data_IF_549182678832
#
_entry.id   IF_549182678832
#
_cell.length_a   1.000
_cell.length_b   1.000
_cell.length_c   1.000
_cell.angle_alpha   90.00
_cell.angle_beta   90.00
_cell.angle_gamma   90.00
#
_symmetry.space_group_name_H-M   'P 1'
#
loop_
_entity.id
_entity.type
_entity.pdbx_description
1 polymer ?
#
# COMPACT_ATOMS: atom_id res chain seq x y z
N UNK A 1 23.45 1.46 -8.32
CA UNK A 1 22.54 2.37 -7.45
C UNK A 1 22.10 1.39 -6.65
N UNK A 2 22.52 1.60 -5.18
CA UNK A 2 22.03 0.56 -4.73
C UNK A 2 20.79 0.41 -4.16
N UNK A 3 19.43 -0.09 -3.66
CA UNK A 3 18.46 -0.40 -3.58
C UNK A 3 18.17 0.11 -2.42
N UNK A 4 17.38 1.32 -2.69
CA UNK A 4 17.48 2.22 -1.42
C UNK A 4 15.89 1.48 -0.74
N UNK A 5 17.07 0.76 0.65
CA UNK A 5 15.63 0.36 1.36
C UNK A 5 14.84 1.26 2.15
N UNK A 6 13.46 1.13 2.39
CA UNK A 6 12.09 1.91 2.67
C UNK A 6 11.39 0.94 3.29
N UNK A 7 10.75 1.61 4.72
CA UNK A 7 9.83 1.17 5.38
C UNK A 7 8.70 0.92 5.02
N UNK A 8 7.63 -0.26 4.72
CA UNK A 8 6.79 -0.67 4.52
C UNK A 8 5.45 -0.47 5.67
N UNK A 9 4.94 0.86 5.99
CA UNK A 9 4.14 1.38 6.91
C UNK A 9 2.95 0.69 7.04
N UNK A 10 2.03 -0.37 7.38
CA UNK A 10 0.57 -0.60 7.71
C UNK A 10 -0.57 0.05 8.56
N UNK A 11 -1.30 0.65 8.51
CA UNK A 11 -2.08 1.28 9.60
C UNK A 11 -3.15 0.29 9.73
N UNK A 12 -2.93 -0.62 10.94
CA UNK A 12 -4.28 -1.91 11.49
C UNK A 12 -4.93 -0.99 12.48
N UNK A 13 -4.94 0.33 12.93
CA UNK A 13 -6.49 0.20 13.63
C UNK A 13 -6.56 2.12 13.47
N UNK A 14 -7.99 2.48 13.54
CA UNK A 14 -8.02 3.55 13.31
C UNK A 14 -8.22 4.68 14.17
N UNK A 15 -7.79 5.86 13.66
CA UNK A 15 -7.22 6.94 14.55
C UNK A 15 -8.42 7.69 14.97
N UNK A 16 -9.95 7.46 15.00
CA UNK A 16 -11.17 7.90 15.40
C UNK A 16 -10.95 8.49 16.32
N UNK A 17 -10.20 8.08 17.66
CA UNK A 17 -10.26 8.14 18.75
C UNK A 17 -9.00 9.01 19.46
N UNK A 18 -8.04 9.36 18.01
CA UNK A 18 -6.66 9.65 18.79
C UNK A 18 -6.56 11.54 18.74
N UNK A 19 -5.88 11.67 19.56
CA UNK A 19 -5.56 13.56 19.75
C UNK A 19 -5.51 13.67 17.90
N UNK A 20 -5.74 15.05 18.41
CA UNK A 20 -5.44 15.99 16.23
C UNK A 20 -4.06 15.55 15.53
N UNK A 21 -3.23 15.63 17.51
CA UNK A 21 -1.41 15.71 16.46
C UNK A 21 -1.28 14.66 15.99
N UNK A 22 -1.84 13.40 16.34
CA UNK A 22 -1.48 12.10 16.39
C UNK A 22 -2.05 11.63 14.79
N UNK A 23 -3.16 11.79 14.70
CA UNK A 23 -4.51 12.14 13.48
C UNK A 23 -3.04 12.94 12.25
N UNK A 24 -2.79 13.54 12.88
CA UNK A 24 -1.98 14.58 11.88
C UNK A 24 -0.70 13.93 11.51
N UNK A 25 0.13 13.07 12.21
CA UNK A 25 1.54 12.22 12.37
C UNK A 25 0.88 11.62 11.31
N UNK A 26 -0.10 10.32 11.48
CA UNK A 26 -0.51 9.31 10.67
C UNK A 26 -0.87 10.07 8.94
N UNK A 27 -2.01 10.86 8.95
CA UNK A 27 -1.74 12.00 7.43
C UNK A 27 -0.43 12.47 7.10
N UNK A 28 0.60 12.77 7.51
CA UNK A 28 1.66 13.33 7.15
C UNK A 28 2.86 12.03 6.75
N UNK A 29 2.34 10.55 7.13
CA UNK A 29 2.67 9.53 6.25
C UNK A 29 2.48 8.86 5.24
N UNK A 30 1.66 9.69 4.88
CA UNK A 30 0.07 8.82 3.78
C UNK A 30 -0.98 8.02 4.35
N UNK A 31 -1.10 7.57 5.46
CA UNK A 31 -2.13 6.80 6.13
C UNK A 31 -3.11 7.58 6.13
N UNK A 32 -4.75 6.86 5.86
CA UNK A 32 -5.77 7.64 5.72
C UNK A 32 -6.78 6.45 6.30
N UNK A 33 -6.85 5.70 5.72
CA UNK A 33 -7.96 4.60 5.52
C UNK A 33 -7.59 3.34 6.59
N UNK A 34 -7.80 2.29 7.57
CA UNK A 34 -7.73 1.55 7.83
C UNK A 34 -7.19 0.38 6.71
N UNK A 35 -5.63 0.07 7.07
CA UNK A 35 -5.18 -0.79 6.25
C UNK A 35 -4.52 -0.35 4.82
N UNK A 36 -4.36 0.72 5.00
CA UNK A 36 -3.92 1.49 4.04
C UNK A 36 -1.94 1.31 4.22
N UNK A 37 -1.26 1.29 2.88
CA UNK A 37 -0.23 0.84 3.18
C UNK A 37 0.92 2.09 2.76
N UNK A 38 1.87 2.58 3.07
CA UNK A 38 2.72 3.74 2.89
C UNK A 38 4.22 3.13 2.66
N UNK A 39 5.11 3.67 1.89
CA UNK A 39 6.11 3.44 1.69
C UNK A 39 7.66 4.78 1.66
N UNK A 40 7.66 4.76 3.11
CA UNK A 40 8.02 6.24 3.40
C UNK A 40 9.42 6.03 2.81
N UNK A 41 10.47 6.54 2.82
CA UNK A 41 11.95 6.75 2.91
C UNK A 41 12.57 6.48 4.08
N UNK A 42 13.29 5.61 4.41
CA UNK A 42 14.17 5.41 5.83
C UNK A 42 15.08 6.76 5.92
N UNK A 43 14.63 7.43 7.14
CA UNK A 43 15.03 8.44 7.53
C UNK A 43 14.90 9.16 9.14
N UNK A 44 15.68 9.19 10.18
CA UNK A 44 15.26 9.26 11.91
C UNK A 44 14.07 9.91 11.75
N UNK A 45 13.61 11.10 11.25
CA UNK A 45 12.32 11.50 11.29
C UNK A 45 10.89 10.80 10.94
N UNK A 46 11.38 10.36 9.79
CA UNK A 46 10.17 8.96 9.64
C UNK A 46 9.86 8.21 10.73
N UNK A 47 11.23 7.83 11.40
CA UNK A 47 10.85 6.64 12.07
C UNK A 47 10.98 7.17 13.69
N UNK A 48 10.61 8.65 13.56
CA UNK A 48 10.42 9.61 15.07
C UNK A 48 8.92 9.26 14.88
N UNK A 49 8.28 9.81 13.64
CA UNK A 49 7.03 9.81 13.51
C UNK A 49 6.37 8.45 13.84
N UNK A 50 7.04 7.58 13.14
CA UNK A 50 6.42 6.24 13.38
C UNK A 50 6.71 5.77 15.19
N UNK A 51 7.26 6.17 15.39
CA UNK A 51 7.14 5.66 16.88
C UNK A 51 6.18 6.07 17.67
N UNK A 52 5.61 7.31 17.07
CA UNK A 52 4.73 8.55 18.17
C UNK A 52 3.35 7.27 17.73
N UNK A 53 3.38 6.80 16.53
CA UNK A 53 1.89 6.22 16.55
C UNK A 53 2.03 4.76 16.48
N UNK A 54 3.39 3.94 17.16
CA UNK A 54 3.69 2.91 17.11
C UNK A 54 2.51 1.99 17.58
N UNK A 55 1.71 2.37 18.38
CA UNK A 55 0.40 1.12 18.74
C UNK A 55 -0.88 0.72 17.45
N UNK A 56 -0.73 1.91 16.60
CA UNK A 56 -2.03 1.64 15.46
C UNK A 56 -1.39 1.39 14.08
N UNK A 57 0.05 1.27 14.07
CA UNK A 57 0.83 0.95 12.60
C UNK A 57 1.68 -0.11 12.70
N UNK A 58 1.98 -1.36 11.82
CA UNK A 58 2.54 -2.27 11.62
C UNK A 58 4.00 -2.23 10.56
N UNK A 59 5.00 -2.29 11.01
CA UNK A 59 6.34 -1.80 9.93
C UNK A 59 6.89 -2.72 9.38
N UNK A 60 7.37 -2.64 8.28
CA UNK A 60 8.18 -3.92 8.20
C UNK A 60 9.13 -3.06 7.39
N UNK A 61 10.62 -3.47 7.31
CA UNK A 61 11.57 -3.25 6.47
C UNK A 61 11.55 -3.66 4.99
N UNK A 62 11.76 -3.21 3.86
CA UNK A 62 11.49 -3.74 2.38
C UNK A 62 12.14 -3.22 1.41
N UNK A 63 13.65 -3.76 1.01
CA UNK A 63 14.65 -3.09 -0.02
C UNK A 63 13.60 -2.72 -1.05
N UNK A 64 12.88 -2.41 -1.61
CA UNK A 64 11.94 -1.62 -2.77
C UNK A 64 10.61 -1.33 -2.63
N UNK A 65 9.85 0.40 -2.70
CA UNK A 65 9.13 0.80 -2.53
C UNK A 65 8.24 -0.15 -3.73
N UNK A 66 6.77 -0.17 -3.49
CA UNK A 66 6.21 -1.25 -4.05
C UNK A 66 4.69 -0.06 -4.69
N UNK A 67 4.53 0.20 -6.21
CA UNK A 67 3.65 1.15 -6.36
C UNK A 67 2.33 0.72 -5.67
N UNK A 68 0.86 1.68 -5.74
CA UNK A 68 0.23 1.16 -5.83
C UNK A 68 -0.98 -0.26 -6.28
N UNK A 69 -0.27 0.81 -7.78
CA UNK A 69 -1.12 -0.84 -8.91
C UNK A 69 -0.34 -2.04 -8.50
N UNK A 70 1.03 -2.65 -7.76
CA UNK A 70 1.47 -3.73 -7.81
C UNK A 70 0.85 -4.06 -6.48
N UNK A 71 0.94 -3.61 -5.71
CA UNK A 71 0.51 -3.56 -4.19
C UNK A 71 -1.24 -4.39 -4.50
N UNK A 72 -1.81 -4.20 -5.45
CA UNK A 72 -3.28 -4.15 -5.56
C UNK A 72 -3.58 -5.47 -6.44
N UNK A 73 -1.96 -5.66 -7.73
CA UNK A 73 -2.36 -6.67 -8.15
C UNK A 73 -1.48 -7.95 -7.25
N UNK A 74 -0.56 -7.69 -6.07
CA UNK A 74 -0.14 -8.74 -5.24
C UNK A 74 -1.38 -9.38 -4.33
N UNK A 75 -2.10 -8.60 -4.26
CA UNK A 75 -3.62 -8.65 -3.65
C UNK A 75 -4.54 -9.71 -4.50
N UNK A 76 -4.07 -9.30 -6.02
CA UNK A 76 -5.33 -9.79 -6.75
C UNK A 76 -5.14 -11.54 -6.77
N UNK A 77 -6.47 -12.59 -6.18
CA UNK A 77 -6.21 -13.98 -6.39
C UNK A 77 -6.24 -14.23 -8.15
N UNK A 78 -5.35 -15.06 -8.44
CA UNK A 78 -5.09 -15.98 -9.95
C UNK A 78 -6.27 -16.09 -10.63
N UNK A 79 -7.16 -15.49 -11.20
CA UNK A 79 -8.37 -15.52 -12.03
C UNK A 79 -8.41 -17.33 -12.18
N UNK A 80 -10.06 -17.79 -12.08
CA UNK A 80 -10.05 -19.28 -11.62
C UNK A 80 -10.62 -19.70 -13.41
N UNK A 81 -10.81 -18.46 -14.22
CA UNK A 81 -11.07 -18.95 -15.37
C UNK A 81 -10.50 -18.48 -16.69
N UNK A 82 -10.40 -18.95 -18.08
CA UNK A 82 -10.26 -18.67 -19.24
C UNK A 82 -10.73 -18.14 -19.90
N UNK A 83 -10.95 -17.19 -20.72
CA UNK A 83 -11.60 -16.57 -21.64
C UNK A 83 -11.40 -17.54 -22.97
N UNK A 84 -11.82 -18.13 -23.66
CA UNK A 84 -11.90 -18.93 -24.95
C UNK A 84 -11.68 -18.30 -26.14
N UNK A 85 -12.98 -17.78 -26.03
CA UNK A 85 -13.40 -17.02 -27.36
C UNK A 85 -14.40 -15.73 -27.03
N UNK A 86 -14.40 -14.20 -27.38
CA UNK A 86 -15.42 -13.52 -27.28
C UNK A 86 -16.14 -13.73 -28.49
N UNK A 87 -17.49 -13.20 -28.62
CA UNK A 87 -18.06 -12.54 -29.54
C UNK A 87 -18.03 -11.44 -30.09
N UNK A 88 -16.90 -10.83 -30.24
CA UNK A 88 -16.77 -9.88 -30.97
C UNK A 88 -15.17 -10.25 -31.88
N UNK A 89 -15.00 -11.15 -31.23
CA UNK A 89 -13.44 -11.90 -32.45
C UNK A 89 -14.14 -12.83 -33.24
N UNK A 90 -15.34 -13.21 -33.36
CA UNK A 90 -16.35 -13.73 -33.86
C UNK A 90 -16.81 -12.84 -35.41
N UNK A 91 -16.84 -11.63 -35.04
CA UNK A 91 -17.68 -10.76 -35.95
C UNK A 91 -16.01 -10.45 -37.13
N UNK A 92 -15.29 -10.02 -36.67
CA UNK A 92 -13.54 -9.74 -37.51
C UNK A 92 -13.55 -11.11 -38.26
N UNK A 93 -14.05 -12.52 -37.87
CA UNK A 93 -13.64 -13.57 -39.03
C UNK A 93 -14.37 -13.92 -40.07
N UNK A 94 -15.48 -12.57 -39.87
CA UNK A 94 -16.56 -12.69 -41.20
C UNK A 94 -16.72 -11.61 -42.05
N UNK A 95 -15.56 -11.00 -42.02
CA UNK A 95 -15.16 -10.11 -43.04
C UNK A 95 -14.05 -10.56 -44.11
#
# INVERSE_FOLDING_TARGET
MPAKKCFRVVQQRSCIGMPSKLRAIARSLGLGKVHSVSYPNINPGVAGKILRIKELVSVTTVEKPVSRAQEHSLRSPTPGFTVISSFKDSLQKRI
#
